data_IF_585219658410
#
_entry.id   IF_585219658410
#
_cell.length_a   1.000
_cell.length_b   1.000
_cell.length_c   1.000
_cell.angle_alpha   90.00
_cell.angle_beta   90.00
_cell.angle_gamma   90.00
#
_symmetry.space_group_name_H-M   'P 1'
#
loop_
_entity.id
_entity.type
_entity.pdbx_description
1 polymer ?
#
# COMPACT_ATOMS: atom_id res chain seq x y z
N UNK A 1 2.48 27.68 -8.58
CA UNK A 1 2.04 26.37 -7.28
C UNK A 1 3.03 25.98 -6.55
N UNK A 2 2.66 26.02 -5.11
CA UNK A 2 4.01 25.50 -4.05
C UNK A 2 4.86 24.26 -4.01
N UNK A 3 5.90 24.29 -4.50
CA UNK A 3 6.77 23.29 -4.38
C UNK A 3 6.53 22.33 -3.39
N UNK A 4 4.85 21.21 -3.22
CA UNK A 4 4.95 20.92 -2.04
C UNK A 4 5.02 19.51 -2.25
N UNK A 5 5.29 18.32 -1.50
CA UNK A 5 5.83 16.83 -2.65
C UNK A 5 6.15 16.19 -1.09
N UNK A 6 6.75 14.80 -1.47
CA UNK A 6 7.22 13.87 -0.32
C UNK A 6 9.00 14.99 -0.53
N UNK A 7 9.51 14.32 1.01
CA UNK A 7 10.37 15.40 1.14
C UNK A 7 11.39 13.92 1.99
N UNK A 8 11.18 12.76 2.51
CA UNK A 8 11.39 12.21 2.75
C UNK A 8 10.38 10.91 2.49
N UNK A 9 11.28 9.94 3.05
CA UNK A 9 11.18 8.20 2.95
C UNK A 9 11.48 7.47 3.81
N UNK A 10 10.75 6.23 4.00
CA UNK A 10 11.37 5.23 4.98
C UNK A 10 10.19 3.63 4.64
N UNK A 11 10.48 2.81 5.48
CA UNK A 11 10.12 1.72 5.20
C UNK A 11 10.70 0.54 6.62
N UNK A 12 9.52 -0.26 7.05
CA UNK A 12 9.98 -1.18 7.64
C UNK A 12 9.03 -2.68 6.96
N UNK A 13 9.73 -3.70 7.16
CA UNK A 13 9.23 -5.01 6.88
C UNK A 13 9.87 -5.87 8.14
N UNK A 14 8.84 -6.60 8.52
CA UNK A 14 9.00 -7.91 9.43
C UNK A 14 10.62 -8.64 9.24
N UNK A 15 10.74 -8.96 9.88
CA UNK A 15 12.33 -9.64 9.83
C UNK A 15 12.20 -11.32 9.48
N UNK A 16 10.92 -11.73 9.64
CA UNK A 16 10.67 -12.95 9.80
C UNK A 16 9.99 -13.44 8.28
N UNK A 17 10.38 -14.68 8.14
CA UNK A 17 10.80 -15.27 6.65
C UNK A 17 9.71 -16.32 6.61
N UNK A 18 8.97 -16.89 5.63
CA UNK A 18 8.74 -18.12 5.20
C UNK A 18 8.71 -18.41 3.65
N UNK A 19 9.36 -19.52 3.59
CA UNK A 19 9.20 -19.57 1.67
C UNK A 19 7.78 -20.59 1.53
N UNK A 20 7.23 -19.64 0.63
CA UNK A 20 6.22 -20.06 0.05
C UNK A 20 6.09 -21.92 -0.45
N UNK A 21 6.92 -22.24 -0.83
CA UNK A 21 7.13 -23.80 -0.90
C UNK A 21 6.60 -24.73 0.43
N UNK A 22 7.02 -24.13 1.54
CA UNK A 22 6.77 -24.58 2.83
C UNK A 22 4.84 -24.89 2.74
N UNK A 23 4.62 -23.39 2.54
CA UNK A 23 2.91 -23.53 2.89
C UNK A 23 2.11 -23.91 1.94
N UNK A 24 2.54 -24.25 0.70
CA UNK A 24 2.11 -25.13 -0.60
C UNK A 24 2.04 -26.44 -0.40
N UNK A 25 3.51 -27.04 0.09
CA UNK A 25 3.71 -28.44 0.60
C UNK A 25 3.03 -28.72 1.72
N UNK A 26 2.58 -28.05 3.07
CA UNK A 26 2.04 -28.04 4.08
C UNK A 26 0.26 -28.62 3.94
N UNK A 27 -0.02 -27.97 2.38
CA UNK A 27 -1.59 -27.87 2.17
C UNK A 27 -1.60 -28.72 0.88
N UNK A 28 -0.97 -29.42 0.33
CA UNK A 28 -1.36 -29.79 -1.00
C UNK A 28 -2.11 -30.88 -1.06
N UNK A 29 -2.27 -31.87 -0.12
CA UNK A 29 -3.42 -32.62 -0.05
C UNK A 29 -4.77 -32.13 -0.17
N UNK A 30 -5.28 -30.97 0.26
CA UNK A 30 -5.95 -30.11 0.06
C UNK A 30 -6.32 -28.96 -1.00
N UNK A 31 -5.04 -28.49 -0.94
CA UNK A 31 -5.04 -27.38 -2.24
C UNK A 31 -3.99 -27.74 -3.16
N UNK A 32 -4.02 -28.75 -3.86
CA UNK A 32 -2.45 -28.87 -4.78
C UNK A 32 -2.35 -27.91 -5.68
N UNK A 33 -3.25 -26.85 -6.06
CA UNK A 33 -2.98 -26.03 -7.04
C UNK A 33 -2.01 -24.81 -6.33
N UNK A 34 -2.14 -24.63 -5.32
CA UNK A 34 -1.01 -23.15 -4.68
C UNK A 34 0.38 -23.99 -5.09
N UNK A 35 0.97 -25.12 -5.68
CA UNK A 35 2.12 -24.86 -6.06
C UNK A 35 2.85 -24.48 -6.75
N UNK A 36 1.66 -24.22 -7.61
CA UNK A 36 2.47 -22.77 -8.74
C UNK A 36 2.56 -21.45 -8.27
N UNK A 37 1.92 -20.85 -7.24
CA UNK A 37 2.56 -19.55 -6.30
C UNK A 37 3.64 -20.09 -5.19
N UNK A 38 4.40 -21.44 -5.56
CA UNK A 38 5.46 -21.69 -4.45
C UNK A 38 6.30 -20.79 -4.22
N UNK A 39 6.76 -19.73 -5.44
CA UNK A 39 8.27 -19.28 -5.86
C UNK A 39 7.82 -18.32 -4.87
N UNK A 40 9.30 -18.11 -4.70
CA UNK A 40 9.53 -16.85 -3.44
C UNK A 40 9.31 -17.10 -1.77
N UNK A 41 9.40 -16.20 -1.40
CA UNK A 41 9.18 -16.07 0.34
C UNK A 41 8.11 -15.08 0.87
N UNK A 42 7.77 -15.10 1.84
CA UNK A 42 6.62 -13.80 2.11
C UNK A 42 7.08 -13.37 3.74
N UNK A 43 6.83 -12.09 3.52
CA UNK A 43 7.28 -11.29 5.34
C UNK A 43 5.63 -12.32 6.12
N UNK A 44 6.12 -12.29 7.51
CA UNK A 44 5.10 -12.06 8.29
C UNK A 44 5.42 -11.81 9.65
N UNK A 45 4.54 -10.94 10.35
CA UNK A 45 4.59 -10.59 11.73
C UNK A 45 5.02 -11.22 12.61
N UNK A 46 5.93 -10.79 13.81
CA UNK A 46 6.01 -11.63 14.98
C UNK A 46 5.28 -11.45 15.53
N UNK A 47 4.67 -12.34 16.91
CA UNK A 47 3.97 -11.98 18.23
C UNK A 47 3.37 -10.81 18.38
N UNK A 48 4.79 -9.62 18.31
CA UNK A 48 5.09 -8.20 19.46
C UNK A 48 4.59 -7.74 17.84
N UNK A 49 4.19 -7.79 16.66
CA UNK A 49 4.50 -6.90 15.79
C UNK A 49 2.69 -7.17 14.86
N UNK A 50 2.74 -5.65 14.85
CA UNK A 50 1.15 -5.56 13.75
C UNK A 50 1.34 -4.10 13.08
N UNK A 51 -0.05 -3.73 12.65
CA UNK A 51 -0.02 -2.45 12.00
C UNK A 51 0.20 -1.26 12.21
N UNK A 52 0.54 -0.83 13.72
CA UNK A 52 1.01 0.29 14.71
C UNK A 52 2.45 0.13 14.78
N UNK A 53 3.08 -0.68 15.25
CA UNK A 53 4.24 -0.96 15.78
C UNK A 53 5.12 -1.09 13.99
N UNK A 54 4.93 -2.01 13.54
CA UNK A 54 5.24 -1.58 12.11
C UNK A 54 5.27 0.00 11.45
N UNK A 55 4.49 0.50 11.40
CA UNK A 55 4.18 1.80 11.07
C UNK A 55 4.77 3.12 11.83
N UNK A 56 5.12 2.55 13.63
CA UNK A 56 6.19 3.38 13.96
C UNK A 56 7.77 3.30 13.44
N UNK A 57 8.18 2.35 12.87
CA UNK A 57 9.45 2.21 12.70
C UNK A 57 9.70 2.54 11.38
N UNK A 58 8.88 2.41 10.25
CA UNK A 58 8.75 3.02 8.96
C UNK A 58 8.67 4.86 9.50
N UNK A 59 7.86 4.85 10.24
CA UNK A 59 8.01 6.46 10.33
C UNK A 59 9.11 7.22 11.45
N UNK A 60 10.07 6.47 12.07
CA UNK A 60 11.16 6.71 12.61
C UNK A 60 12.56 6.86 11.64
N UNK A 61 12.03 5.25 10.52
CA UNK A 61 13.14 5.17 9.38
C UNK A 61 12.85 6.87 8.29
N UNK A 62 11.76 7.18 7.89
CA UNK A 62 11.57 8.97 7.29
C UNK A 62 11.83 9.39 7.84
N UNK A 63 11.66 9.60 9.35
CA UNK A 63 11.90 10.83 9.95
C UNK A 63 13.37 11.16 10.21
N UNK A 64 14.64 10.32 9.65
CA UNK A 64 15.55 10.07 10.44
C UNK A 64 16.14 11.45 9.60
N UNK A 65 16.94 12.33 10.71
CA UNK A 65 17.40 13.97 9.79
C UNK A 65 16.25 14.87 10.04
N UNK A 66 14.94 14.53 10.37
CA UNK A 66 13.80 15.49 9.98
C UNK A 66 13.24 16.13 11.14
N UNK A 67 12.93 17.12 11.48
CA UNK A 67 12.50 17.74 12.88
C UNK A 67 10.95 17.15 12.81
N UNK A 68 10.73 16.90 14.04
CA UNK A 68 9.32 15.81 13.97
C UNK A 68 7.99 17.05 14.78
N UNK A 69 8.72 18.34 15.32
CA UNK A 69 8.14 19.36 15.72
C UNK A 69 7.71 20.24 14.62
N UNK A 70 7.87 20.22 13.77
CA UNK A 70 7.78 20.76 12.06
C UNK A 70 6.23 20.03 11.45
N UNK A 71 5.59 18.77 11.99
CA UNK A 71 4.81 17.80 11.49
C UNK A 71 3.34 18.90 11.78
N UNK A 72 2.46 18.66 11.16
CA UNK A 72 1.10 19.54 11.31
C UNK A 72 0.10 18.51 11.42
N UNK A 73 0.29 17.38 10.57
CA UNK A 73 -0.81 16.52 11.01
C UNK A 73 -0.06 15.10 10.44
N UNK A 74 -0.89 13.73 10.91
CA UNK A 74 -0.40 12.34 10.59
C UNK A 74 -1.24 11.68 10.02
N UNK A 75 -0.76 10.52 9.12
CA UNK A 75 -2.28 10.27 7.63
C UNK A 75 -1.72 8.74 8.41
N UNK A 76 -2.33 7.63 8.92
CA UNK A 76 -1.98 6.56 8.62
C UNK A 76 -3.26 5.74 8.06
N UNK A 77 -2.96 4.98 7.19
CA UNK A 77 -3.63 4.31 6.22
C UNK A 77 -2.90 2.59 6.25
N UNK A 78 -4.10 1.73 6.40
CA UNK A 78 -4.14 0.74 7.08
C UNK A 78 -5.64 -0.30 6.73
N UNK A 79 -5.70 -1.42 6.50
CA UNK A 79 -6.78 -2.36 6.17
C UNK A 79 -6.77 -3.07 7.89
N UNK A 80 -5.35 -3.42 8.52
CA UNK A 80 -5.67 -4.39 9.49
C UNK A 80 -4.99 -3.62 11.20
N UNK A 81 -6.15 -2.20 11.11
CA UNK A 81 -5.50 -1.36 12.62
C UNK A 81 -6.07 -2.20 13.65
N UNK A 82 -5.01 -2.50 14.65
CA UNK A 82 -5.83 -3.28 15.71
C UNK A 82 -7.32 -2.83 16.36
N UNK A 83 -7.16 -1.80 16.74
CA UNK A 83 -8.43 -0.74 17.35
C UNK A 83 -9.22 -0.13 16.21
N UNK A 84 -10.80 -0.82 16.09
CA UNK A 84 -11.91 -0.46 15.55
C UNK A 84 -12.16 0.55 16.26
N UNK A 85 -12.11 1.13 17.63
CA UNK A 85 -13.24 2.51 18.42
C UNK A 85 -11.42 2.91 18.96
N UNK A 86 -10.56 3.18 18.49
CA UNK A 86 -9.39 4.37 19.57
C UNK A 86 -8.54 4.85 17.93
N UNK A 87 -7.99 5.37 18.22
CA UNK A 87 -7.09 6.26 16.73
C UNK A 87 -5.94 5.66 17.00
N UNK A 88 -5.81 4.96 16.19
CA UNK A 88 -4.31 4.23 16.17
C UNK A 88 -3.29 5.09 15.98
N UNK A 89 -3.59 6.11 14.99
CA UNK A 89 -2.54 7.06 14.69
C UNK A 89 -2.19 8.07 15.66
N UNK A 90 -3.32 7.85 16.52
CA UNK A 90 -3.06 8.98 17.80
C UNK A 90 -1.44 8.01 18.81
N UNK A 91 -1.81 6.59 18.57
CA UNK A 91 -0.31 5.66 19.17
C UNK A 91 0.96 5.78 18.17
N UNK A 92 0.87 5.87 16.78
CA UNK A 92 2.04 6.23 15.87
C UNK A 92 2.49 7.57 16.65
N UNK A 93 1.41 8.82 16.61
CA UNK A 93 2.31 10.18 17.21
C UNK A 93 2.92 9.71 18.71
N UNK A 94 2.32 9.48 19.46
CA UNK A 94 3.12 9.30 20.96
C UNK A 94 4.11 8.81 21.04
N UNK A 95 4.71 7.98 19.93
CA UNK A 95 5.42 6.40 19.85
C UNK A 95 7.07 6.90 18.99
N UNK A 96 6.39 8.41 18.38
CA UNK A 96 7.75 9.07 17.69
C UNK A 96 7.91 11.01 18.09
N UNK A 97 7.03 11.14 19.65
CA UNK A 97 7.45 12.03 20.32
C UNK A 97 6.78 13.16 19.74
N UNK A 98 5.86 12.69 18.40
CA UNK A 98 5.22 14.02 18.04
C UNK A 98 4.36 14.95 18.76
N UNK A 99 4.49 16.54 18.36
CA UNK A 99 3.57 17.45 19.63
C UNK A 99 2.47 17.14 19.99
N UNK A 100 2.24 17.74 21.03
CA UNK A 100 0.26 17.24 20.69
C UNK A 100 -0.83 17.82 20.35
N UNK A 101 -0.18 18.92 19.65
CA UNK A 101 -1.28 19.95 18.77
C UNK A 101 -0.94 19.53 17.44
N UNK A 102 -0.83 18.42 17.06
CA UNK A 102 -0.58 17.54 15.75
C UNK A 102 -2.08 17.07 15.62
N UNK A 103 -2.22 17.48 14.14
CA UNK A 103 -3.61 16.39 13.77
C UNK A 103 -3.23 14.59 13.64
N UNK A 104 -3.87 14.27 13.84
CA UNK A 104 -3.89 12.57 13.48
C UNK A 104 -5.05 11.75 12.73
N UNK A 105 -5.38 11.23 11.99
CA UNK A 105 -5.93 10.42 10.88
C UNK A 105 -6.18 9.40 10.44
N UNK A 106 -6.93 8.17 11.00
CA UNK A 106 -7.08 6.83 10.88
C UNK A 106 -7.47 6.96 9.06
N UNK A 107 -6.48 6.39 7.97
CA UNK A 107 -7.06 6.28 6.57
C UNK A 107 -7.78 4.64 6.32
N UNK A 108 -8.81 4.05 6.58
CA UNK A 108 -9.17 2.97 5.99
C UNK A 108 -10.01 2.14 5.14
N UNK A 109 -10.90 0.96 5.31
CA UNK A 109 -11.99 0.43 4.79
C UNK A 109 -11.87 0.00 3.80
N UNK A 110 -10.21 0.19 3.08
CA UNK A 110 -10.32 -0.72 1.54
C UNK A 110 -8.58 -0.40 1.26
N UNK A 111 -8.13 -1.35 0.79
CA UNK A 111 -6.92 -1.56 0.08
C UNK A 111 -6.05 0.01 -0.41
N UNK A 112 -6.99 0.60 -0.91
CA UNK A 112 -6.79 1.78 -1.54
C UNK A 112 -6.45 3.01 -0.32
N UNK A 113 -6.68 2.75 0.36
CA UNK A 113 -6.18 4.01 2.10
C UNK A 113 -4.99 4.36 1.48
N UNK A 114 -3.38 3.62 0.96
CA UNK A 114 -2.74 3.99 1.35
C UNK A 114 -2.61 4.72 -0.13
N UNK A 115 -3.03 4.64 -1.24
CA UNK A 115 -2.97 5.78 -2.45
C UNK A 115 -3.89 7.10 -1.89
N UNK A 116 -4.80 6.78 -1.73
CA UNK A 116 -6.00 7.97 -0.94
C UNK A 116 -5.90 8.73 0.02
N UNK A 117 -4.90 7.90 0.79
CA UNK A 117 -4.51 8.50 2.43
C UNK A 117 -3.32 9.74 1.49
N UNK A 118 -2.61 8.73 0.92
CA UNK A 118 -1.16 9.61 0.21
C UNK A 118 -1.49 11.18 -0.54
N UNK A 119 -2.54 10.65 -1.55
CA UNK A 119 -3.57 11.97 -2.25
C UNK A 119 -3.83 12.99 -1.22
N UNK A 120 -4.42 13.02 -0.18
CA UNK A 120 -5.51 13.59 0.66
C UNK A 120 -4.18 14.59 1.76
N UNK A 121 -3.41 13.97 1.77
CA UNK A 121 -1.77 14.66 2.39
C UNK A 121 -1.33 15.32 1.98
N UNK A 122 -0.91 15.15 0.58
CA UNK A 122 -0.89 15.73 -0.84
C UNK A 122 -1.60 17.04 -0.67
N UNK A 123 -2.79 17.17 -0.86
CA UNK A 123 -4.13 18.06 -1.18
C UNK A 123 -4.20 19.08 -0.08
N UNK A 124 -3.49 18.56 0.78
CA UNK A 124 -4.28 19.24 2.25
C UNK A 124 -2.66 20.35 2.35
N UNK A 125 -1.49 20.04 1.90
CA UNK A 125 -0.52 20.70 1.58
C UNK A 125 -0.10 21.50 2.70
N UNK A 126 0.09 21.03 3.94
CA UNK A 126 0.68 20.95 5.34
C UNK A 126 1.93 20.27 5.53
N UNK A 127 2.80 20.39 5.83
CA UNK A 127 4.10 19.47 6.48
C UNK A 127 3.52 18.26 7.42
N UNK A 128 3.66 17.02 6.48
CA UNK A 128 2.63 15.66 7.41
C UNK A 128 3.41 15.19 7.53
N UNK A 129 3.23 13.65 7.60
CA UNK A 129 3.91 12.17 8.05
C UNK A 129 2.70 11.43 7.25
N UNK A 130 2.86 11.05 6.46
CA UNK A 130 1.89 9.79 5.78
C UNK A 130 2.43 8.35 6.14
N UNK A 131 1.84 7.49 6.17
CA UNK A 131 2.44 6.29 6.93
C UNK A 131 1.30 5.39 6.05
N UNK A 132 1.63 4.40 5.55
CA UNK A 132 0.76 3.11 5.19
C UNK A 132 1.50 1.69 5.55
N UNK A 133 0.49 0.93 6.39
CA UNK A 133 1.06 -0.12 7.10
C UNK A 133 -0.06 -1.16 6.88
N UNK A 134 0.25 -2.42 6.66
CA UNK A 134 -0.42 -3.62 6.59
C UNK A 134 0.11 -4.94 6.84
N UNK A 135 -0.89 -5.64 7.52
CA UNK A 135 -0.31 -7.36 7.99
C UNK A 135 -1.72 -8.04 7.87
N UNK A 136 -1.69 -8.19 6.17
CA UNK A 136 -3.36 -9.13 5.97
C UNK A 136 -2.96 -10.68 6.18
N UNK A 137 -4.17 -11.18 6.46
CA UNK A 137 -3.81 -12.74 7.11
C UNK A 137 -5.29 -12.86 6.36
N UNK A 138 -4.43 -14.71 5.59
CA UNK A 138 -4.51 -15.37 4.52
C UNK A 138 -5.43 -16.36 4.93
N UNK A 139 -6.73 -16.75 4.53
CA UNK A 139 -7.53 -18.03 4.80
C UNK A 139 -6.33 -19.43 4.80
N UNK A 140 -6.21 -20.35 5.63
CA UNK A 140 -5.59 -21.65 5.64
C UNK A 140 -5.74 -22.33 4.18
N UNK A 141 -5.03 -22.56 3.40
CA UNK A 141 -4.86 -22.99 2.21
C UNK A 141 -5.59 -22.27 1.20
N UNK A 142 -5.51 -20.89 1.22
CA UNK A 142 -5.81 -19.95 -0.09
C UNK A 142 -4.78 -19.96 -0.76
N UNK A 143 -4.81 -19.40 -1.65
CA UNK A 143 -3.75 -18.10 -2.72
C UNK A 143 -3.26 -17.14 -1.89
N UNK A 144 -4.27 -16.36 -0.52
CA UNK A 144 -3.79 -15.47 -0.51
C UNK A 144 -3.28 -15.55 1.01
N UNK A 145 -3.33 -17.01 1.39
CA UNK A 145 -2.02 -17.23 2.34
C UNK A 145 -0.23 -17.03 1.80
N UNK A 146 -0.47 -17.79 0.12
CA UNK A 146 0.79 -18.01 0.04
C UNK A 146 1.69 -16.42 -0.58
N UNK A 147 0.22 -15.62 -1.11
CA UNK A 147 0.76 -14.32 -1.35
C UNK A 147 0.73 -13.23 -0.43
N UNK A 148 0.06 -13.13 0.55
CA UNK A 148 -0.03 -11.94 1.56
C UNK A 148 1.64 -11.97 2.38
N UNK A 149 1.53 -10.77 2.29
CA UNK A 149 2.97 -10.10 3.25
C UNK A 149 2.23 -9.09 4.21
N UNK A 150 3.49 -8.51 5.23
CA UNK A 150 3.48 -7.53 6.16
C UNK A 150 4.43 -6.61 5.97
N UNK A 151 4.33 -5.19 5.83
CA UNK A 151 4.93 -3.80 5.62
C UNK A 151 4.48 -2.63 5.78
N UNK A 152 5.59 -1.69 6.34
CA UNK A 152 4.90 -0.34 6.22
C UNK A 152 6.13 0.32 5.19
N UNK A 153 5.40 1.57 4.76
CA UNK A 153 6.18 2.67 4.37
C UNK A 153 5.59 4.11 4.84
N UNK A 154 6.79 4.97 4.98
CA UNK A 154 6.04 6.21 5.31
C UNK A 154 6.78 7.28 4.30
N UNK A 155 6.47 8.18 4.45
CA UNK A 155 6.65 9.62 3.16
C UNK A 155 6.49 11.11 4.28
N UNK A 156 7.52 11.41 4.50
CA UNK A 156 7.41 13.19 5.18
C UNK A 156 6.79 13.77 3.92
N UNK A 157 6.16 14.83 3.85
CA UNK A 157 5.73 15.73 2.91
C UNK A 157 5.59 17.23 3.35
N UNK A 158 6.27 17.93 3.01
CA UNK A 158 6.35 19.27 2.76
C UNK A 158 6.85 19.98 1.26
N UNK A 159 6.96 21.78 1.86
CA UNK A 159 7.97 22.41 0.82
C UNK A 159 9.51 22.45 0.31
N UNK A 160 10.40 21.95 1.36
CA UNK A 160 11.55 22.17 1.76
C UNK A 160 12.08 20.71 0.98
N UNK A 161 13.57 20.96 0.33
CA UNK A 161 14.23 19.76 0.15
C UNK A 161 13.70 18.19 -0.63
N UNK A 162 11.94 19.28 -1.65
CA UNK A 162 11.32 17.99 -2.28
C UNK A 162 12.49 16.95 -3.20
N UNK A 163 11.97 15.87 -3.02
CA UNK A 163 12.15 14.75 -3.71
C UNK A 163 11.29 14.35 -5.18
N UNK A 164 10.01 14.40 -4.40
CA UNK A 164 9.06 13.91 -5.85
C UNK A 164 7.41 14.75 -5.50
N UNK A 165 7.21 15.71 -6.64
CA UNK A 165 6.26 16.43 -7.02
C UNK A 165 4.68 16.13 -7.23
N UNK A 166 4.19 16.31 -7.13
CA UNK A 166 2.06 15.71 -7.04
C UNK A 166 2.21 16.94 -8.50
N UNK A 167 2.59 16.18 -9.53
CA UNK A 167 2.28 16.61 -10.91
C UNK A 167 0.95 16.39 -11.40
N UNK A 168 0.02 15.51 -11.19
CA UNK A 168 -1.60 14.97 -11.40
C UNK A 168 -2.05 13.74 -10.63
N UNK A 169 -2.96 14.28 -10.34
CA UNK A 169 -3.87 13.05 -9.77
C UNK A 169 -5.05 12.96 -10.78
N UNK A 170 -5.62 11.76 -10.73
CA UNK A 170 -7.32 11.59 -10.55
C UNK A 170 -7.85 10.43 -9.96
N UNK A 171 -9.30 9.99 -9.62
CA UNK A 171 -9.68 8.64 -9.04
C UNK A 171 -10.66 8.48 -10.09
N UNK A 172 -10.81 7.41 -9.60
CA UNK A 172 -12.03 6.81 -10.32
C UNK A 172 -12.96 5.96 -9.20
N UNK A 173 -13.98 6.36 -8.81
CA UNK A 173 -15.08 5.81 -7.78
C UNK A 173 -16.08 4.55 -8.49
N UNK A 174 -16.05 3.78 -8.09
CA UNK A 174 -16.86 2.68 -8.93
C UNK A 174 -17.11 1.64 -7.48
N UNK A 175 -18.68 0.88 -7.46
CA UNK A 175 -18.59 -0.13 -6.45
C UNK A 175 -18.45 -1.67 -6.95
N UNK A 176 -17.14 -1.40 -7.54
CA UNK A 176 -16.66 -2.66 -8.23
C UNK A 176 -16.15 -3.87 -6.80
N UNK A 177 -16.27 -4.65 -6.41
CA UNK A 177 -16.12 -5.90 -5.72
C UNK A 177 -14.96 -6.81 -6.22
N UNK A 178 -13.66 -6.48 -6.01
CA UNK A 178 -12.87 -7.46 -6.53
C UNK A 178 -12.54 -8.43 -4.73
N UNK A 179 -12.47 -8.09 -4.16
CA UNK A 179 -12.80 -8.80 -2.74
C UNK A 179 -12.70 -7.68 -1.40
N UNK A 180 -13.96 -7.96 -0.28
CA UNK A 180 -14.07 -7.49 0.75
C UNK A 180 -14.00 -8.53 1.84
N UNK A 181 -13.84 -7.56 3.34
CA UNK A 181 -13.94 -8.57 4.56
C UNK A 181 -14.89 -7.69 5.70
N UNK A 182 -15.82 -8.50 5.80
CA UNK A 182 -16.82 -7.88 6.71
C UNK A 182 -15.99 -7.17 8.04
N UNK A 183 -17.25 -6.61 8.79
CA UNK A 183 -16.51 -5.82 10.23
C UNK A 183 -16.53 -7.54 11.40
N UNK A 184 -15.52 -7.89 11.83
CA UNK A 184 -15.98 -9.17 12.86
C UNK A 184 -15.38 -10.71 11.91
N UNK A 185 -14.62 -10.23 10.77
CA UNK A 185 -14.41 -11.05 9.98
C UNK A 185 -13.32 -11.25 10.04
N UNK A 186 -12.19 -12.30 10.41
CA UNK A 186 -11.18 -12.68 10.14
C UNK A 186 -10.35 -12.45 8.27
N UNK A 187 -11.36 -13.16 7.98
CA UNK A 187 -10.40 -13.37 6.51
C UNK A 187 -11.52 -12.80 5.16
N UNK A 188 -10.53 -12.41 4.29
CA UNK A 188 -11.46 -11.72 3.33
C UNK A 188 -12.28 -12.61 2.23
N UNK A 189 -12.98 -12.34 1.68
CA UNK A 189 -13.70 -12.85 0.55
C UNK A 189 -12.91 -12.55 -0.61
N UNK A 190 -12.93 -13.37 -1.65
CA UNK A 190 -12.35 -13.10 -3.22
C UNK A 190 -13.44 -13.07 -4.13
N UNK A 191 -13.44 -12.52 -5.28
CA UNK A 191 -14.16 -12.93 -6.32
C UNK A 191 -13.62 -13.60 -7.08
N UNK A 192 -14.04 -13.29 -8.32
CA UNK A 192 -13.22 -14.45 -9.61
C UNK A 192 -12.24 -14.17 -10.60
N UNK A 193 -11.17 -14.47 -9.92
CA UNK A 193 -9.86 -13.27 -10.59
C UNK A 193 -10.19 -12.98 -12.07
N UNK A 194 -11.07 -14.08 -12.81
CA UNK A 194 -11.09 -13.56 -14.32
C UNK A 194 -11.92 -12.11 -14.71
N UNK A 195 -12.95 -12.03 -13.81
CA UNK A 195 -14.05 -11.27 -13.37
C UNK A 195 -13.29 -9.91 -13.31
N UNK A 196 -12.15 -9.60 -12.19
CA UNK A 196 -11.29 -9.28 -11.57
C UNK A 196 -10.89 -8.17 -12.57
N UNK A 197 -9.81 -9.38 -13.42
CA UNK A 197 -8.65 -8.73 -14.01
C UNK A 197 -9.88 -8.07 -15.19
N UNK A 198 -10.79 -8.36 -16.12
CA UNK A 198 -11.58 -7.99 -17.20
C UNK A 198 -12.37 -7.18 -17.08
N UNK A 199 -13.14 -7.07 -15.92
CA UNK A 199 -13.86 -6.23 -15.27
C UNK A 199 -13.54 -4.80 -14.67
N UNK A 200 -12.40 -5.36 -13.73
CA UNK A 200 -11.80 -3.94 -13.25
C UNK A 200 -10.81 -3.45 -13.40
N UNK A 201 -9.61 -4.39 -13.40
CA UNK A 201 -7.71 -3.83 -13.73
C UNK A 201 -8.05 -3.56 -15.19
N UNK A 202 -8.43 -4.10 -15.93
CA UNK A 202 -8.82 -3.81 -17.67
C UNK A 202 -9.17 -2.21 -17.63
N UNK A 203 -10.47 -2.16 -17.46
CA UNK A 203 -11.34 -1.17 -17.74
C UNK A 203 -10.63 0.53 -16.79
N UNK A 204 -10.87 -0.04 -15.23
CA UNK A 204 -11.05 1.11 -14.15
C UNK A 204 -9.81 1.91 -13.69
N UNK A 205 -8.32 1.01 -14.03
CA UNK A 205 -7.23 1.35 -14.15
C UNK A 205 -6.81 2.51 -14.90
N UNK A 206 -7.27 1.96 -16.70
CA UNK A 206 -7.03 2.67 -17.42
C UNK A 206 -7.74 4.16 -17.76
N UNK A 207 -8.54 4.00 -16.84
CA UNK A 207 -9.40 5.30 -17.30
C UNK A 207 -8.79 5.94 -15.72
N UNK A 208 -8.59 5.55 -14.90
CA UNK A 208 -7.70 6.43 -13.79
C UNK A 208 -6.29 7.52 -14.24
N UNK A 209 -5.97 6.24 -14.87
CA UNK A 209 -4.33 6.72 -15.27
C UNK A 209 -4.62 7.92 -16.54
N UNK A 210 -6.05 7.47 -17.79
CA UNK A 210 -6.27 8.35 -18.66
C UNK A 210 -5.81 10.22 -18.06
N UNK A 211 -6.95 10.05 -16.74
CA UNK A 211 -8.05 11.37 -16.55
C UNK A 211 -6.44 11.80 -15.46
N UNK A 212 -5.61 11.13 -15.21
CA UNK A 212 -4.44 11.89 -14.22
C UNK A 212 -3.37 12.17 -15.40
N UNK A 213 -3.01 11.91 -16.08
CA UNK A 213 -2.20 12.40 -17.38
C UNK A 213 -2.89 13.53 -17.83
N UNK A 214 -4.07 13.68 -18.34
CA UNK A 214 -4.76 14.76 -18.96
C UNK A 214 -5.04 15.83 -18.06
N UNK A 215 -5.10 15.48 -16.72
CA UNK A 215 -5.00 16.58 -15.36
C UNK A 215 -3.83 17.40 -15.21
N UNK A 216 -2.79 16.25 -15.70
CA UNK A 216 -0.99 16.92 -15.75
C UNK A 216 -0.51 17.75 -17.01
N UNK A 217 -1.45 17.26 -18.20
CA UNK A 217 -0.84 17.94 -19.47
C UNK A 217 -0.01 17.07 -20.16
N UNK A 218 0.37 15.81 -19.48
CA UNK A 218 1.27 14.63 -19.95
C UNK A 218 0.74 13.89 -21.01
N UNK A 219 1.62 13.44 -21.91
CA UNK A 219 1.25 12.24 -22.72
C UNK A 219 1.92 10.59 -22.03
N UNK A 220 1.68 9.96 -22.56
CA UNK A 220 2.30 8.61 -21.46
C UNK A 220 3.12 8.21 -21.97
N UNK A 221 3.96 8.59 -22.94
CA UNK A 221 5.28 8.86 -23.18
C UNK A 221 6.09 9.45 -22.71
N UNK A 222 5.70 10.58 -21.49
CA UNK A 222 6.68 11.24 -20.48
C UNK A 222 6.68 10.43 -19.71
N UNK A 223 6.05 8.98 -19.27
CA UNK A 223 5.98 8.67 -18.29
C UNK A 223 7.83 7.36 -18.29
N UNK A 224 8.65 7.47 -16.85
CA UNK A 224 9.51 6.66 -17.08
C UNK A 224 9.46 5.40 -16.19
N UNK A 225 8.87 5.45 -15.25
CA UNK A 225 8.29 4.05 -14.69
C UNK A 225 6.90 3.99 -14.07
N UNK A 226 6.10 3.04 -14.11
CA UNK A 226 4.92 2.80 -14.02
C UNK A 226 4.89 1.47 -12.58
N UNK A 227 4.06 2.26 -11.56
CA UNK A 227 3.78 1.38 -10.27
C UNK A 227 2.41 1.20 -10.06
N UNK A 228 2.06 0.28 -9.80
CA UNK A 228 0.94 -0.82 -9.88
C UNK A 228 0.68 -1.91 -8.89
N UNK A 229 0.22 -1.83 -7.64
CA UNK A 229 0.59 -2.92 -6.95
C UNK A 229 -0.72 -3.75 -6.79
N UNK A 230 -0.45 -5.29 -7.32
CA UNK A 230 -1.66 -5.62 -7.61
C UNK A 230 -1.69 -7.43 -6.60
N UNK A 231 -2.44 -7.84 -6.29
CA UNK A 231 -2.28 -9.24 -6.02
C UNK A 231 -2.86 -10.14 -7.07
N UNK A 232 -3.16 -10.09 -8.45
CA UNK A 232 -3.27 -10.79 -9.43
C UNK A 232 -1.83 -10.48 -10.40
N UNK A 233 -1.38 -11.68 -10.58
CA UNK A 233 -0.12 -11.40 -11.75
C UNK A 233 -0.18 -10.96 -12.98
N UNK A 234 0.79 -10.23 -13.28
CA UNK A 234 0.69 -9.73 -14.45
C UNK A 234 -0.52 -8.66 -14.57
N UNK A 235 -1.44 -8.43 -13.63
CA UNK A 235 -1.65 -6.81 -13.67
C UNK A 235 -1.08 -6.05 -14.21
N UNK A 236 -0.20 -5.54 -13.63
CA UNK A 236 0.27 -4.08 -14.23
C UNK A 236 0.87 -3.85 -15.47
N UNK A 237 1.36 -5.39 -16.11
CA UNK A 237 1.83 -5.50 -17.20
C UNK A 237 0.43 -5.51 -18.65
N UNK A 238 -0.68 -5.65 -17.97
CA UNK A 238 -2.04 -5.72 -18.65
C UNK A 238 -2.65 -4.43 -18.91
N UNK A 239 -2.76 -3.72 -17.87
CA UNK A 239 -2.70 -2.35 -17.67
C UNK A 239 -1.58 -1.64 -18.73
N UNK A 240 -0.13 -1.64 -18.12
CA UNK A 240 0.52 -0.79 -19.17
C UNK A 240 0.12 -1.17 -20.69
N UNK A 241 0.06 -2.25 -21.08
CA UNK A 241 -0.36 -2.89 -22.24
C UNK A 241 -1.13 -1.93 -22.93
N UNK A 242 -2.57 -2.15 -22.11
CA UNK A 242 -4.02 -1.28 -22.46
C UNK A 242 -3.64 0.15 -22.64
N UNK A 243 -3.11 1.07 -21.84
CA UNK A 243 -2.28 2.31 -21.82
C UNK A 243 -1.11 2.51 -22.66
N UNK A 244 -0.59 1.64 -23.55
CA UNK A 244 0.63 1.64 -24.36
C UNK A 244 1.72 2.28 -23.72
N UNK A 245 1.45 2.04 -22.16
CA UNK A 245 3.10 2.73 -21.60
C UNK A 245 4.33 1.50 -22.06
N UNK A 246 5.70 2.19 -22.64
CA UNK A 246 6.66 1.75 -22.83
C UNK A 246 7.90 1.61 -21.73
N UNK A 247 7.47 2.58 -20.62
CA UNK A 247 8.76 2.54 -19.47
C UNK A 247 8.94 1.49 -18.88
N UNK A 248 9.71 1.64 -17.69
CA UNK A 248 9.24 0.42 -16.84
C UNK A 248 8.47 0.60 -15.64
N UNK A 249 8.09 -0.97 -15.67
CA UNK A 249 7.27 -1.46 -14.59
C UNK A 249 8.02 -1.64 -12.83
N UNK A 250 7.90 -0.97 -12.47
CA UNK A 250 8.67 -0.84 -11.17
C UNK A 250 8.85 -2.37 -10.30
N UNK A 251 9.57 -3.35 -10.27
CA UNK A 251 9.61 -4.42 -9.76
C UNK A 251 8.96 -4.30 -8.36
N UNK A 252 8.00 -5.45 -7.53
CA UNK A 252 7.07 -5.31 -6.88
C UNK A 252 8.24 -6.24 -5.71
N UNK A 253 8.52 -6.20 -4.77
CA UNK A 253 8.28 -7.14 -3.09
C UNK A 253 8.19 -8.50 -3.12
N UNK A 254 6.99 -8.69 -3.85
CA UNK A 254 6.30 -9.97 -3.72
C UNK A 254 7.16 -10.86 -3.68
N UNK A 255 8.31 -11.06 -4.42
CA UNK A 255 9.03 -12.16 -4.31
C UNK A 255 9.71 -12.74 -3.10
N UNK A 256 9.86 -11.49 -2.14
CA UNK A 256 10.68 -11.66 -1.28
C UNK A 256 9.72 -11.06 0.01
N UNK A 257 8.70 -10.24 0.20
CA UNK A 257 7.83 -9.55 1.25
C UNK A 257 6.27 -10.01 1.05
N UNK A 258 5.73 -10.44 -0.18
CA UNK A 258 4.53 -10.60 -0.65
C UNK A 258 3.77 -9.36 -0.57
N UNK A 259 2.28 -9.47 -0.68
CA UNK A 259 1.65 -8.36 -1.03
C UNK A 259 1.03 -7.79 0.61
N UNK A 260 1.25 -6.83 0.70
CA UNK A 260 1.22 -5.89 1.64
C UNK A 260 0.29 -5.14 2.03
N UNK A 261 -1.24 -5.06 1.14
CA UNK A 261 -2.16 -4.52 1.47
C UNK A 261 -1.81 -3.09 0.86
N UNK A 262 -2.69 -2.41 2.03
CA UNK A 262 -2.64 -0.52 1.75
C UNK A 262 -1.32 -0.34 1.92
N UNK A 263 0.06 -0.59 2.35
CA UNK A 263 1.35 -0.52 2.38
C UNK A 263 2.00 -0.76 0.89
N UNK A 264 1.42 -1.89 0.10
CA UNK A 264 2.25 -2.03 -1.07
C UNK A 264 2.44 -1.30 -1.88
N UNK A 265 1.69 -0.63 -2.37
CA UNK A 265 2.11 1.28 -3.08
C UNK A 265 3.04 2.30 -3.10
N UNK A 266 2.96 2.05 -1.54
CA UNK A 266 4.14 2.85 -0.87
C UNK A 266 5.61 2.24 -0.46
N UNK A 267 5.42 0.86 -0.55
CA UNK A 267 6.55 -0.21 -0.23
C UNK A 267 7.55 -0.05 -1.83
#
# INVERSE_FOLDING_TARGET
MTDFGITGYGAYVPRLRIDRALIAEAHKWMAPGLKGQAKGSRAFTSWDEDAITMAVEAARDALTGADVNGLKAIYLASTTLPYADLQNSAIVAGAILAPTNISSSDVGNSQRAGTSGLLQALKAGEPSLFIASDAPVGKPASAQEVAYGAGAAAFTLGAENVIAKLVGMASVTDTFVDHFRATGEKYEYFWEERWVRDEGYAKLAPAAIKAALANANLGIESISHFVMPSLLRGAADAVAKVVKFTGAIAPGLENGVGYAGAAQAAL
#
